data_IF_956804503864
#
_entry.id   IF_956804503864
#
_cell.length_a   1.000
_cell.length_b   1.000
_cell.length_c   1.000
_cell.angle_alpha   90.00
_cell.angle_beta   90.00
_cell.angle_gamma   90.00
#
_symmetry.space_group_name_H-M   'P 1'
#
loop_
_entity.id
_entity.type
_entity.pdbx_description
1 polymer ?
#
# COMPACT_ATOMS: atom_id res chain seq x y z
N UNK A 1 3.41 -2.88 5.31
CA UNK A 1 2.19 -2.46 4.13
C UNK A 1 1.77 -1.27 4.75
N UNK A 2 1.13 -1.12 6.13
CA UNK A 2 0.29 -0.18 6.41
C UNK A 2 1.14 0.79 7.14
N UNK A 3 2.24 0.88 7.33
CA UNK A 3 3.33 1.78 7.35
C UNK A 3 3.76 2.81 6.52
N UNK A 4 3.76 2.21 5.23
CA UNK A 4 4.28 2.49 4.11
C UNK A 4 3.29 3.52 3.61
N UNK A 5 2.01 3.10 3.59
CA UNK A 5 0.26 4.38 3.46
C UNK A 5 0.46 5.74 4.86
N UNK A 6 0.46 5.27 6.29
CA UNK A 6 0.69 5.89 7.35
C UNK A 6 2.11 6.68 7.42
N UNK A 7 2.81 7.00 6.62
CA UNK A 7 3.84 7.82 6.71
C UNK A 7 3.94 8.55 5.11
N UNK A 8 2.79 7.83 4.06
CA UNK A 8 2.85 9.14 3.24
C UNK A 8 1.13 9.10 2.53
N UNK A 9 0.22 10.06 3.83
CA UNK A 9 -1.18 10.50 3.71
C UNK A 9 -1.02 10.94 2.70
N UNK A 10 -1.90 10.75 1.42
CA UNK A 10 -2.61 11.25 0.51
C UNK A 10 -1.91 10.91 -0.59
N UNK A 11 -0.64 10.52 -0.59
CA UNK A 11 0.13 10.19 -1.54
C UNK A 11 0.17 8.86 -2.55
N UNK A 12 -0.06 8.73 -3.63
CA UNK A 12 -0.03 7.65 -4.93
C UNK A 12 1.13 6.89 -4.78
N UNK A 13 1.25 5.87 -3.97
CA UNK A 13 2.01 4.80 -3.82
C UNK A 13 2.32 3.50 -5.37
N UNK A 14 3.17 3.43 -5.93
CA UNK A 14 2.50 2.43 -7.17
C UNK A 14 3.37 1.16 -6.58
N UNK A 15 2.86 0.28 -7.21
CA UNK A 15 3.33 -0.88 -6.98
C UNK A 15 4.67 -1.35 -6.78
N UNK A 16 5.22 -0.89 -8.08
CA UNK A 16 6.79 -1.05 -7.94
C UNK A 16 7.15 -0.22 -6.54
N UNK A 17 7.31 0.97 -6.30
CA UNK A 17 7.87 1.45 -4.75
C UNK A 17 6.90 1.09 -3.60
N UNK A 18 5.80 0.09 -3.48
CA UNK A 18 5.09 -0.95 -2.76
C UNK A 18 6.67 -2.29 -2.28
N UNK A 19 6.65 -2.63 -3.36
CA UNK A 19 7.48 -3.62 -4.04
C UNK A 19 8.89 -3.34 -3.20
N UNK A 20 9.65 -2.42 -3.60
CA UNK A 20 10.41 -1.39 -3.24
C UNK A 20 11.11 -1.52 -1.69
N UNK A 21 9.72 -1.05 -1.41
CA UNK A 21 9.44 -0.66 0.33
C UNK A 21 9.39 -2.09 1.09
N UNK A 22 9.07 -3.03 0.34
CA UNK A 22 8.96 -4.34 1.21
C UNK A 22 10.55 -4.69 1.17
N UNK A 23 11.00 -4.89 0.40
CA UNK A 23 12.23 -5.63 -0.14
C UNK A 23 13.18 -4.52 0.63
N UNK A 24 13.16 -3.38 1.13
CA UNK A 24 13.89 -2.45 1.78
C UNK A 24 13.73 -3.27 3.53
N UNK A 25 12.46 -3.73 3.72
CA UNK A 25 11.94 -4.28 5.15
C UNK A 25 11.97 -5.78 5.30
N UNK A 26 13.18 -6.43 4.74
CA UNK A 26 13.22 -7.89 4.34
C UNK A 26 12.13 -8.49 4.58
N UNK A 27 11.32 -8.22 3.84
CA UNK A 27 10.11 -9.46 3.34
C UNK A 27 10.78 -10.04 2.18
N UNK A 28 10.68 -11.32 2.56
CA UNK A 28 11.37 -11.99 1.72
C UNK A 28 10.40 -12.38 0.03
N UNK A 29 11.28 -12.46 -0.54
CA UNK A 29 11.45 -12.53 -2.22
C UNK A 29 9.71 -12.25 -2.10
N UNK A 30 9.64 -10.62 -2.22
CA UNK A 30 8.09 -9.92 -2.48
C UNK A 30 8.50 -10.14 -3.62
N UNK A 31 7.01 -9.72 -4.60
CA UNK A 31 6.42 -9.88 -6.03
C UNK A 31 5.71 -8.97 -6.04
N UNK A 32 5.13 -8.64 -7.38
CA UNK A 32 3.88 -7.73 -7.80
C UNK A 32 2.10 -8.51 -6.86
N UNK A 33 2.31 -9.53 -7.15
CA UNK A 33 1.45 -10.49 -6.02
C UNK A 33 0.93 -10.28 -4.60
N UNK A 34 2.22 -10.28 -4.40
CA UNK A 34 3.26 -9.90 -2.35
C UNK A 34 2.03 -8.60 -2.39
N UNK A 35 2.53 -7.83 -3.43
CA UNK A 35 1.97 -6.41 -2.88
C UNK A 35 0.44 -5.99 -2.99
N UNK A 36 -0.38 -6.85 -4.16
CA UNK A 36 -2.07 -6.87 -4.53
C UNK A 36 -2.81 -7.49 -3.48
N UNK A 37 -1.74 -9.04 -2.40
CA UNK A 37 -2.34 -9.87 -1.49
C UNK A 37 -2.21 -8.69 -0.23
N UNK A 38 -1.59 -8.29 0.30
CA UNK A 38 -1.13 -7.44 1.17
C UNK A 38 -2.34 -6.22 1.43
N UNK A 39 -2.42 -5.51 0.09
CA UNK A 39 -3.49 -4.51 -0.15
C UNK A 39 -4.53 -4.87 0.77
N UNK A 40 -5.23 -6.13 -0.53
CA UNK A 40 -6.20 -7.02 0.18
C UNK A 40 -6.69 -6.98 1.49
N UNK A 41 -5.76 -7.53 2.37
CA UNK A 41 -5.72 -7.47 3.57
C UNK A 41 -6.15 -6.46 4.29
N UNK A 42 -5.54 -5.32 3.99
CA UNK A 42 -5.27 -4.22 4.93
C UNK A 42 -6.86 -3.82 4.60
N UNK A 43 -7.21 -3.58 3.40
CA UNK A 43 -8.51 -3.25 3.38
C UNK A 43 -9.57 -4.48 3.94
N UNK A 44 -8.85 -5.27 4.18
CA UNK A 44 -10.22 -6.36 4.88
C UNK A 44 -10.13 -5.90 6.36
N UNK A 45 -8.59 -5.66 7.23
CA UNK A 45 -8.36 -4.96 8.11
C UNK A 45 -8.70 -3.53 8.73
N UNK A 46 -8.98 -2.44 7.55
CA UNK A 46 -9.17 -1.58 7.73
C UNK A 46 -11.11 -1.25 7.32
N UNK A 47 -11.32 0.34 6.85
CA UNK A 47 -12.12 0.20 6.33
C UNK A 47 -11.93 0.09 4.72
N UNK A 48 -12.36 -0.35 4.19
CA UNK A 48 -12.29 -0.53 2.26
C UNK A 48 -11.92 0.76 1.53
N UNK A 49 -12.99 1.91 1.95
CA UNK A 49 -12.96 3.05 1.56
C UNK A 49 -11.81 3.97 1.98
N UNK A 50 -10.92 3.42 3.13
CA UNK A 50 -9.79 4.57 3.13
C UNK A 50 -8.23 4.00 2.71
N UNK A 51 -8.45 3.19 2.12
CA UNK A 51 -7.26 2.37 0.76
C UNK A 51 -7.81 2.11 -0.54
N UNK A 52 -7.32 3.66 -1.33
CA UNK A 52 -8.28 3.70 -3.19
C UNK A 52 -7.15 3.25 -3.29
N UNK A 53 -7.71 2.84 -4.70
CA UNK A 53 -7.12 1.99 -5.88
C UNK A 53 -7.01 3.73 -6.93
N UNK A 54 -5.74 4.14 -7.10
CA UNK A 54 -5.19 5.00 -8.51
C UNK A 54 -5.51 4.24 -9.69
N UNK A 55 -6.33 4.28 -10.48
CA UNK A 55 -6.15 2.90 -11.85
C UNK A 55 -4.75 3.21 -12.73
N UNK A 56 -3.90 2.39 -12.91
CA UNK A 56 -2.73 2.83 -13.54
C UNK A 56 -1.68 3.41 -13.30
N UNK A 57 -1.42 4.32 -11.79
CA UNK A 57 -0.99 4.68 -11.02
C UNK A 57 -0.31 3.65 -9.68
N UNK A 58 -1.29 2.99 -8.83
CA UNK A 58 -1.23 2.80 -7.43
C UNK A 58 -2.01 2.45 -6.74
N UNK A 59 -1.75 2.95 -5.59
CA UNK A 59 -2.48 3.28 -3.74
C UNK A 59 -2.48 4.01 -3.18
N UNK A 60 -3.27 4.54 -2.51
CA UNK A 60 -3.14 5.39 -1.81
C UNK A 60 -3.94 5.39 -0.50
N UNK A 61 -3.74 6.10 0.67
CA UNK A 61 -4.35 6.09 1.75
C UNK A 61 -5.37 7.63 1.77
N UNK A 62 -6.82 7.26 1.63
CA UNK A 62 -7.53 8.34 1.98
C UNK A 62 -7.93 8.90 3.34
N UNK A 63 -6.85 8.73 4.27
CA UNK A 63 -7.32 9.31 5.64
C UNK A 63 -6.79 10.75 5.60
N UNK A 64 -7.59 11.79 6.68
CA UNK A 64 -7.18 12.33 6.90
C UNK A 64 -6.43 12.59 8.04
N UNK A 65 -4.83 12.87 7.75
CA UNK A 65 -4.30 12.37 8.90
C UNK A 65 -3.59 13.52 9.66
N UNK A 66 -4.02 14.58 10.63
CA UNK A 66 -4.32 15.69 11.10
C UNK A 66 -2.96 15.38 12.29
#
# INVERSE_FOLDING_TARGET
MLVAFVTNPGEILSRERLLRMLSARRVDNPDLRTVDVLIRRLRHKLRADLLVTQHGEGYFLAADVY
#
